data_IF_008246390188
#
_entry.id   IF_008246390188
#
_cell.length_a   1.000
_cell.length_b   1.000
_cell.length_c   1.000
_cell.angle_alpha   90.00
_cell.angle_beta   90.00
_cell.angle_gamma   90.00
#
_symmetry.space_group_name_H-M   'P 1'
#
loop_
_entity.id
_entity.type
_entity.pdbx_description
1 polymer ?
#
# COMPACT_ATOMS: atom_id res chain seq x y z
N UNK A 1 -2.74 5.71 -3.19
CA UNK A 1 -2.85 3.93 -3.30
C UNK A 1 -3.27 4.12 -4.63
N UNK A 2 -2.32 2.95 -5.53
CA UNK A 2 -3.29 2.19 -7.17
C UNK A 2 -4.24 0.94 -6.68
N UNK A 3 -4.34 0.61 -8.07
CA UNK A 3 -6.01 -0.41 -8.39
C UNK A 3 -5.10 -1.66 -7.82
N UNK A 4 -3.67 -1.90 -7.86
CA UNK A 4 -2.75 -2.97 -7.46
C UNK A 4 -2.72 -3.10 -6.15
N UNK A 5 -2.81 -2.33 -5.58
CA UNK A 5 -2.48 -2.13 -4.03
C UNK A 5 -4.17 -2.25 -3.61
N UNK A 6 -5.23 -1.90 -4.04
CA UNK A 6 -6.56 -1.75 -3.68
C UNK A 6 -7.30 -3.30 -3.95
N UNK A 7 -6.54 -3.89 -5.22
CA UNK A 7 -6.82 -5.51 -5.28
C UNK A 7 -6.23 -6.17 -3.89
N UNK A 8 -5.21 -6.15 -3.83
CA UNK A 8 -4.46 -7.19 -2.96
C UNK A 8 -5.14 -7.03 -1.43
N UNK A 9 -5.17 -5.63 -1.02
CA UNK A 9 -6.11 -4.96 0.29
C UNK A 9 -7.51 -5.81 0.09
N UNK A 10 -8.38 -5.75 -0.95
CA UNK A 10 -9.65 -6.41 -1.30
C UNK A 10 -9.37 -7.65 -1.14
N UNK A 11 -8.66 -8.61 -1.61
CA UNK A 11 -8.93 -9.88 -1.74
C UNK A 11 -8.15 -10.08 -0.20
N UNK A 12 -7.16 -10.05 -0.09
CA UNK A 12 -6.45 -10.16 1.60
C UNK A 12 -7.91 -10.01 2.58
N UNK A 13 -8.91 -9.40 2.66
CA UNK A 13 -9.97 -8.72 3.39
C UNK A 13 -11.02 -9.68 3.39
N UNK A 14 -11.23 -10.81 2.16
CA UNK A 14 -11.54 -11.63 1.88
C UNK A 14 -11.35 -13.03 2.74
N UNK A 15 -9.91 -13.25 2.88
CA UNK A 15 -9.38 -14.64 3.05
C UNK A 15 -9.03 -14.17 4.96
N UNK A 16 -9.18 -13.12 5.35
CA UNK A 16 -8.53 -12.87 6.78
C UNK A 16 -10.08 -12.29 7.07
N UNK A 17 -10.20 -12.24 9.10
CA UNK A 17 -11.37 -11.71 9.34
C UNK A 17 -10.93 -10.35 9.51
N UNK A 18 -9.55 -9.84 10.11
CA UNK A 18 -9.00 -8.55 10.34
C UNK A 18 -7.97 -8.43 9.46
N UNK A 19 -7.76 -7.37 8.54
CA UNK A 19 -6.78 -6.97 8.03
C UNK A 19 -6.06 -5.78 8.56
N UNK A 20 -4.93 -5.51 8.73
CA UNK A 20 -4.31 -3.67 9.07
C UNK A 20 -3.33 -3.82 7.77
N UNK A 21 -3.86 -2.98 6.73
CA UNK A 21 -2.85 -2.13 5.58
C UNK A 21 -2.35 -0.92 6.71
N UNK A 22 -1.14 -1.41 6.68
CA UNK A 22 0.75 -0.92 7.45
C UNK A 22 1.13 -0.01 6.12
N UNK A 23 0.97 1.07 6.67
CA UNK A 23 1.75 2.10 6.22
C UNK A 23 3.00 2.73 6.81
N UNK A 24 4.32 2.16 5.97
CA UNK A 24 5.33 2.49 6.74
C UNK A 24 5.72 4.11 6.43
N UNK A 25 6.43 4.97 7.08
CA UNK A 25 7.10 5.68 7.28
C UNK A 25 8.79 6.04 7.25
N UNK A 26 8.98 6.22 6.19
CA UNK A 26 10.27 5.63 5.70
C UNK A 26 11.01 6.93 5.73
N UNK A 27 11.82 7.45 6.72
CA UNK A 27 12.60 8.84 7.39
C UNK A 27 13.57 9.34 6.24
N UNK A 28 14.36 8.14 5.61
CA UNK A 28 15.06 8.65 4.21
C UNK A 28 14.13 9.05 3.14
N UNK A 29 13.32 8.97 3.44
CA UNK A 29 12.06 9.35 2.23
C UNK A 29 11.34 10.89 2.71
N UNK A 30 11.83 11.65 3.80
CA UNK A 30 11.42 12.59 4.11
C UNK A 30 11.63 13.62 3.48
N UNK A 31 10.31 14.59 3.01
CA UNK A 31 10.09 15.68 2.18
C UNK A 31 10.19 15.01 0.92
N UNK A 32 10.50 13.92 0.40
CA UNK A 32 10.39 13.45 -1.02
C UNK A 32 8.76 12.67 -1.43
N UNK A 33 7.74 12.69 0.17
CA UNK A 33 6.79 12.34 -0.79
C UNK A 33 5.76 13.34 -1.32
N UNK A 34 4.72 12.79 -2.32
CA UNK A 34 3.50 13.78 -2.56
C UNK A 34 3.18 13.74 -1.88
N UNK A 35 2.48 12.52 -1.23
CA UNK A 35 1.62 12.66 0.17
C UNK A 35 2.36 12.22 1.75
N UNK A 36 1.95 12.96 2.38
CA UNK A 36 2.54 12.42 4.04
C UNK A 36 1.88 10.98 4.32
N UNK A 37 2.79 10.43 5.39
CA UNK A 37 2.30 8.71 5.67
C UNK A 37 0.69 8.99 5.96
N UNK A 38 0.27 10.42 6.86
CA UNK A 38 -1.14 10.57 7.55
C UNK A 38 -2.29 10.57 6.30
N UNK A 39 -2.27 11.59 5.34
CA UNK A 39 -2.56 11.63 4.01
C UNK A 39 -2.93 10.16 3.30
N UNK A 40 -1.16 9.62 3.32
CA UNK A 40 -1.51 7.65 2.69
C UNK A 40 -3.21 6.92 3.78
N UNK A 41 -2.66 7.14 4.95
CA UNK A 41 -3.55 6.41 5.64
C UNK A 41 -5.31 6.94 5.05
N UNK A 42 -5.21 8.23 5.02
CA UNK A 42 -7.02 8.53 5.26
C UNK A 42 -7.24 8.39 3.51
N UNK A 43 -6.53 8.57 2.40
CA UNK A 43 -7.00 7.63 0.79
C UNK A 43 -7.15 6.67 0.72
N UNK A 44 -6.24 5.76 2.08
CA UNK A 44 -6.89 4.06 1.86
C UNK A 44 -7.59 4.09 2.61
N UNK A 45 -8.26 4.82 3.68
CA UNK A 45 -9.32 4.80 4.79
C UNK A 45 -10.93 4.82 3.94
N UNK A 46 -10.61 5.94 3.53
CA UNK A 46 -11.68 6.22 2.56
C UNK A 46 -12.11 5.28 1.22
N UNK A 47 -11.18 5.06 0.63
CA UNK A 47 -10.84 3.96 -0.28
C UNK A 47 -11.85 3.01 -0.36
N UNK A 48 -11.12 2.25 1.07
CA UNK A 48 -11.70 0.95 2.01
C UNK A 48 -12.99 1.17 2.20
N UNK A 49 -13.59 2.17 2.65
CA UNK A 49 -14.63 2.26 3.22
C UNK A 49 -15.72 2.21 2.00
N UNK A 50 -15.37 2.97 0.82
CA UNK A 50 -15.92 2.88 -0.10
C UNK A 50 -16.28 1.93 -0.67
N UNK A 51 -15.30 0.85 -0.30
CA UNK A 51 -15.49 -0.43 -0.28
C UNK A 51 -16.53 -1.29 -0.12
N UNK A 52 -16.97 -0.82 1.28
CA UNK A 52 -17.58 -1.32 2.55
C UNK A 52 -16.81 -2.94 2.94
N UNK A 53 -14.95 -2.41 3.04
CA UNK A 53 -14.58 -3.52 3.35
C UNK A 53 -14.30 -3.33 5.32
N UNK A 54 -15.46 -3.81 6.00
CA UNK A 54 -15.79 -3.46 7.13
C UNK A 54 -14.52 -3.88 8.42
N UNK A 55 -13.58 -4.96 7.67
CA UNK A 55 -12.86 -5.35 8.76
C UNK A 55 -11.66 -5.16 8.39
N UNK A 56 -11.15 -3.97 7.55
CA UNK A 56 -10.00 -3.24 6.98
C UNK A 56 -9.10 -2.09 7.70
N UNK A 57 -8.71 -2.07 9.15
CA UNK A 57 -7.80 -0.92 9.53
C UNK A 57 -6.79 -0.44 8.77
N UNK A 58 -5.98 0.77 9.03
CA UNK A 58 -5.21 1.46 8.43
C UNK A 58 -4.50 2.36 9.58
N UNK A 59 -3.19 2.24 9.83
CA UNK A 59 -2.40 2.40 10.60
C UNK A 59 -0.61 2.93 10.05
N UNK A 60 0.31 3.47 10.61
CA UNK A 60 1.08 4.43 10.28
C UNK A 60 2.01 3.69 11.21
N UNK A 61 3.35 3.23 10.84
CA UNK A 61 4.41 2.42 11.33
C UNK A 61 5.62 2.93 11.08
N UNK A 62 6.50 3.52 12.11
CA UNK A 62 8.17 3.56 11.84
C UNK A 62 9.08 2.86 12.40
N UNK A 63 10.23 2.49 11.55
CA UNK A 63 11.20 1.25 12.15
C UNK A 63 10.62 -0.30 11.73
N UNK A 64 10.97 -1.10 12.44
CA UNK A 64 11.08 -2.64 11.51
C UNK A 64 9.56 -2.88 11.66
N UNK A 65 9.15 -3.93 11.11
CA UNK A 65 7.58 -3.97 10.30
C UNK A 65 7.23 -5.01 11.60
N UNK A 66 8.67 -6.03 12.10
CA UNK A 66 8.06 -7.37 13.11
C UNK A 66 7.98 -6.03 14.11
N UNK A 67 8.03 -5.48 14.71
CA UNK A 67 7.83 -4.82 15.67
C UNK A 67 6.32 -3.87 15.63
N UNK A 68 6.44 -3.59 14.80
CA UNK A 68 5.02 -3.22 14.38
C UNK A 68 3.88 -4.18 14.67
N UNK A 69 4.10 -6.06 13.92
CA UNK A 69 3.64 -6.73 14.20
C UNK A 69 3.32 -7.69 15.44
N UNK A 70 4.00 -6.94 16.18
CA UNK A 70 4.07 -7.28 17.75
C UNK A 70 2.73 -6.64 18.29
N UNK A 71 3.29 -5.25 18.16
CA UNK A 71 2.24 -4.14 18.48
C UNK A 71 0.20 -4.79 18.29
N UNK A 72 0.25 -5.26 17.14
CA UNK A 72 -1.14 -5.02 16.25
C UNK A 72 -1.44 -6.93 16.83
N UNK A 73 -0.25 -7.42 17.28
CA UNK A 73 -0.79 -8.88 17.83
C UNK A 73 -0.91 -9.61 16.33
N UNK A 74 0.06 -9.22 15.62
CA UNK A 74 -0.49 -10.01 14.01
C UNK A 74 0.76 -11.06 13.87
N UNK A 75 0.63 -12.13 12.98
CA UNK A 75 1.62 -13.47 13.17
C UNK A 75 2.04 -13.38 11.14
N UNK A 76 0.94 -12.77 10.30
CA UNK A 76 0.58 -13.02 8.92
C UNK A 76 1.20 -11.38 8.13
N UNK A 77 2.09 -11.86 7.42
CA UNK A 77 2.53 -10.45 6.55
C UNK A 77 1.64 -10.84 5.19
N UNK A 78 0.66 -10.38 4.51
CA UNK A 78 0.45 -10.07 3.07
C UNK A 78 1.06 -9.36 2.32
N UNK A 79 1.31 -10.02 1.22
CA UNK A 79 2.58 -8.55 0.63
C UNK A 79 1.88 -8.96 -1.46
N UNK A 80 1.54 -8.18 -2.05
CA UNK A 80 1.18 -8.15 -3.57
C UNK A 80 2.78 -8.23 -4.47
N UNK A 81 2.31 -9.50 -5.47
CA UNK A 81 3.74 -9.90 -6.50
C UNK A 81 2.82 -9.25 -7.37
N UNK A 82 3.67 -8.99 -8.52
CA UNK A 82 3.00 -8.17 -9.89
C UNK A 82 4.67 -9.02 -10.64
N UNK A 83 5.72 -8.98 -10.60
CA UNK A 83 6.75 -9.24 -11.20
C UNK A 83 7.52 -10.37 -10.56
N UNK A 84 8.31 -10.93 -11.28
CA UNK A 84 9.62 -12.34 -10.85
C UNK A 84 10.52 -11.27 -9.96
N UNK A 85 10.96 -10.13 -10.74
CA UNK A 85 11.78 -8.93 -10.07
C UNK A 85 11.37 -8.48 -8.81
N UNK A 86 9.93 -8.24 -8.30
CA UNK A 86 9.45 -8.17 -7.11
C UNK A 86 9.94 -9.27 -6.17
N UNK A 87 9.48 -10.41 -6.46
CA UNK A 87 9.45 -11.86 -5.92
C UNK A 87 10.96 -11.99 -5.10
N UNK A 88 12.22 -11.82 -5.47
CA UNK A 88 13.53 -11.37 -4.81
C UNK A 88 13.60 -10.82 -3.49
N UNK A 89 13.06 -9.65 -4.17
CA UNK A 89 13.28 -8.76 -2.38
C UNK A 89 12.34 -8.51 -1.68
N UNK A 90 11.10 -9.48 -2.16
CA UNK A 90 10.39 -9.63 -1.13
C UNK A 90 10.43 -11.12 -0.28
N UNK A 91 11.35 -11.72 -1.19
CA UNK A 91 11.55 -13.22 -0.43
C UNK A 91 12.40 -12.78 0.61
N UNK A 92 14.05 -12.29 0.23
CA UNK A 92 14.97 -11.76 0.90
C UNK A 92 14.28 -10.80 2.50
N UNK A 93 13.09 -9.84 2.13
CA UNK A 93 12.68 -9.20 3.20
C UNK A 93 11.63 -10.06 3.95
N UNK A 94 11.12 -11.59 3.78
CA UNK A 94 10.40 -12.57 4.01
C UNK A 94 11.50 -13.06 4.78
N UNK A 95 12.57 -13.88 4.62
CA UNK A 95 13.76 -14.40 5.59
C UNK A 95 14.01 -13.17 6.39
N UNK A 96 14.16 -12.12 6.26
CA UNK A 96 14.86 -11.33 7.35
C UNK A 96 13.72 -10.98 8.55
N UNK A 97 12.37 -10.53 7.82
CA UNK A 97 11.35 -10.71 9.11
C UNK A 97 10.95 -12.13 9.94
N UNK A 98 10.88 -13.12 9.42
CA UNK A 98 10.91 -14.60 9.59
C UNK A 98 12.05 -14.47 11.20
N UNK A 99 13.59 -13.86 10.61
CA UNK A 99 14.81 -14.82 11.16
C UNK A 99 14.71 -13.25 12.58
N UNK A 100 14.17 -11.93 12.55
CA UNK A 100 14.02 -10.72 13.51
C UNK A 100 12.90 -10.77 14.34
N UNK A 101 11.51 -11.57 13.48
CA UNK A 101 10.53 -11.60 14.70
C UNK A 101 10.08 -12.37 15.12
N UNK A 102 8.99 -12.77 15.81
CA UNK A 102 8.15 -14.11 16.04
C UNK A 102 7.86 -14.58 15.33
N UNK A 103 8.68 -15.40 14.05
CA UNK A 103 8.26 -16.38 13.04
C UNK A 103 7.41 -15.73 12.13
N UNK A 104 7.04 -14.55 11.93
CA UNK A 104 5.96 -14.44 11.22
C UNK A 104 6.02 -14.93 9.84
N UNK A 105 4.85 -15.50 9.08
CA UNK A 105 4.41 -16.09 7.96
C UNK A 105 3.85 -14.88 6.83
N UNK A 106 4.95 -14.82 5.69
CA UNK A 106 4.69 -14.40 4.24
C UNK A 106 3.84 -14.48 3.76
N UNK A 107 2.60 -14.32 3.07
CA UNK A 107 1.77 -15.07 1.68
C UNK A 107 2.04 -13.58 0.81
N UNK A 108 2.35 -14.26 -0.42
CA UNK A 108 1.78 -13.66 -1.58
C UNK A 108 0.87 -14.03 -2.19
N UNK A 109 0.17 -12.79 -2.40
CA UNK A 109 -0.77 -12.47 -3.61
C UNK A 109 -0.35 -11.85 -4.91
N UNK A 110 -0.88 -12.78 -5.96
CA UNK A 110 -0.34 -12.26 -7.15
C UNK A 110 -1.30 -11.67 -8.02
N UNK A 111 -0.79 -9.98 -7.72
CA UNK A 111 -1.14 -8.84 -8.08
C UNK A 111 -2.21 -9.79 -9.86
N UNK A 112 -3.70 -9.20 -10.09
CA UNK A 112 -4.65 -9.40 -11.26
C UNK A 112 -3.32 -8.81 -12.14
N UNK A 113 -3.44 -10.04 -13.49
CA UNK A 113 -2.66 -9.40 -14.90
C UNK A 113 -3.08 -7.82 -15.21
N UNK A 114 -4.26 -6.91 -15.27
CA UNK A 114 -4.35 -5.81 -15.49
C UNK A 114 -4.03 -4.54 -14.66
N UNK A 115 -3.56 -5.37 -13.80
CA UNK A 115 -2.74 -4.15 -12.91
C UNK A 115 -1.06 -4.55 -12.32
N UNK A 116 -0.30 -5.29 -13.10
CA UNK A 116 1.20 -6.09 -13.29
C UNK A 116 1.45 -4.76 -13.62
N UNK A 117 1.50 -4.05 -14.37
CA UNK A 117 2.15 -2.89 -15.09
C UNK A 117 2.01 -1.61 -14.23
N UNK A 118 0.86 -1.56 -13.30
CA UNK A 118 0.76 0.23 -12.66
C UNK A 118 1.94 0.33 -11.41
N UNK A 119 2.55 1.22 -10.86
CA UNK A 119 3.33 1.71 -10.15
C UNK A 119 2.85 3.12 -9.85
N UNK A 120 3.20 3.33 -8.37
CA UNK A 120 2.76 4.51 -8.07
C UNK A 120 4.03 5.43 -8.56
N UNK A 121 4.77 4.86 -9.09
CA UNK A 121 5.97 6.33 -9.46
C UNK A 121 5.28 6.83 -11.00
N UNK A 122 4.44 5.59 -11.89
CA UNK A 122 4.17 5.76 -13.02
C UNK A 122 3.12 6.84 -12.77
N UNK A 123 2.04 6.26 -11.80
CA UNK A 123 0.62 7.08 -11.63
C UNK A 123 1.04 8.77 -11.50
N UNK A 124 2.28 8.79 -10.43
CA UNK A 124 2.06 10.25 -10.14
C UNK A 124 2.91 10.79 -11.74
N UNK A 125 3.60 10.39 -12.17
CA UNK A 125 4.37 11.04 -13.13
C UNK A 125 3.24 11.09 -14.44
N UNK A 126 2.50 10.18 -14.61
CA UNK A 126 1.10 10.32 -15.56
C UNK A 126 0.60 11.58 -14.74
N UNK A 127 -0.22 11.98 -13.53
CA UNK A 127 -0.59 12.79 -12.60
C UNK A 127 -0.46 14.29 -13.08
N UNK A 128 1.16 14.25 -12.86
CA UNK A 128 1.55 15.70 -13.15
C UNK A 128 1.51 16.36 -14.71
N UNK A 129 1.86 15.57 -16.08
CA UNK A 129 1.56 15.64 -17.13
C UNK A 129 0.11 15.84 -17.25
N UNK A 130 -0.83 15.78 -16.38
CA UNK A 130 -2.34 16.29 -16.77
C UNK A 130 -2.88 14.96 -16.95
N UNK A 131 -2.23 13.78 -17.30
CA UNK A 131 -2.85 12.67 -18.17
C UNK A 131 -3.94 11.83 -17.16
N UNK A 132 -5.25 11.49 -17.57
CA UNK A 132 -6.15 10.41 -16.84
C UNK A 132 -5.66 9.30 -16.16
N UNK A 133 -5.41 9.46 -14.64
CA UNK A 133 -5.24 8.53 -13.81
C UNK A 133 -6.79 7.45 -13.31
N UNK A 134 -8.16 7.85 -13.52
CA UNK A 134 -8.73 7.22 -13.46
C UNK A 134 -9.19 5.72 -13.01
N UNK A 135 -8.24 5.30 -14.34
CA UNK A 135 -8.84 3.89 -14.34
C UNK A 135 -7.32 3.25 -14.09
N UNK A 136 -6.40 3.76 -13.48
CA UNK A 136 -5.39 3.49 -12.56
C UNK A 136 -5.34 2.93 -11.10
N UNK A 137 -6.61 4.09 -10.41
CA UNK A 137 -6.37 4.09 -8.94
C UNK A 137 -7.73 4.24 -8.46
N UNK A 138 -7.89 4.26 -7.15
CA UNK A 138 -9.52 4.58 -6.95
C UNK A 138 -9.95 6.31 -6.76
N UNK A 139 -11.53 6.30 -7.10
CA UNK A 139 -11.70 7.67 -7.03
C UNK A 139 -11.35 8.75 -6.12
N UNK A 140 -11.69 8.87 -4.94
CA UNK A 140 -10.65 9.20 -3.68
C UNK A 140 -8.81 9.19 -3.92
N UNK A 141 -8.76 8.40 -4.70
CA UNK A 141 -6.81 9.03 -5.05
C UNK A 141 -6.91 9.99 -6.24
N UNK A 142 -7.41 9.85 -7.13
CA UNK A 142 -8.05 10.97 -7.96
C UNK A 142 -8.12 12.13 -7.57
N UNK A 143 -8.85 12.19 -6.86
CA UNK A 143 -9.29 13.79 -6.19
C UNK A 143 -8.27 14.03 -5.06
N UNK A 144 -7.40 13.13 -4.56
CA UNK A 144 -6.41 13.08 -3.61
C UNK A 144 -5.32 13.96 -5.10
N UNK A 145 -5.24 13.12 -5.89
CA UNK A 145 -3.93 13.72 -6.82
C UNK A 145 -4.12 15.20 -7.30
N UNK A 146 -5.26 14.96 -7.88
CA UNK A 146 -6.16 16.84 -8.25
C UNK A 146 -5.36 17.42 -7.23
N UNK A 147 -6.20 17.46 -6.14
CA UNK A 147 -5.62 18.46 -5.22
C UNK A 147 -4.37 18.88 -4.59
N UNK A 148 -3.47 17.74 -4.74
CA UNK A 148 -2.43 18.08 -4.36
C UNK A 148 -1.53 18.32 -5.15
N UNK A 149 -1.56 18.22 -6.75
CA UNK A 149 -1.08 18.70 -7.90
C UNK A 149 -1.41 20.72 -7.81
N UNK A 150 -2.35 20.69 -7.62
CA UNK A 150 -2.83 22.03 -8.19
C UNK A 150 -2.67 23.14 -6.89
N UNK A 151 -2.23 22.49 -5.71
CA UNK A 151 -1.15 23.30 -4.36
C UNK A 151 -0.47 23.30 -4.54
N UNK A 152 0.69 22.65 -5.70
CA UNK A 152 2.10 22.76 -6.00
C UNK A 152 2.21 23.54 -7.11
N UNK A 153 1.23 24.33 -8.07
CA UNK A 153 1.60 25.10 -9.35
C UNK A 153 1.11 26.48 -8.64
N UNK A 154 0.48 26.79 -7.54
CA UNK A 154 -0.24 28.13 -7.20
C UNK A 154 1.13 28.49 -5.90
#
# INVERSE_FOLDING_TARGET
MHNGHFDVIQRASRLFGKVTVAVLENPSKRGLWLFSPHERVEIIRQATAAARMTNVEVDTFSGLLVDFMKRINSKVIVKGLRAVSDYENELQMAHLNRQYGNHPETLFIMAATRWSYVSSTMVKEIARYGGDVGKLVPQVSVEALRAKLNSVEG
#
